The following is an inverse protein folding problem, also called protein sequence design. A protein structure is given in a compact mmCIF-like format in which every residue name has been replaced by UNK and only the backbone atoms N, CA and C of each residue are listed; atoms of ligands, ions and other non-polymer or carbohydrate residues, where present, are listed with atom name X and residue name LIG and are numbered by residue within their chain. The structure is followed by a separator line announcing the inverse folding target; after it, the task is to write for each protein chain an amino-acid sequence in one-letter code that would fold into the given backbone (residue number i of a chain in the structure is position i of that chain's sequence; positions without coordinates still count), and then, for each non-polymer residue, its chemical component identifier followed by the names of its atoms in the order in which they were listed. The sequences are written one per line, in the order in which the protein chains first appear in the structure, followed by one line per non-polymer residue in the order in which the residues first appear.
data_IF_160249520295
#
_entry.id   IF_160249520295
#
_cell.length_a   1.000
_cell.length_b   1.000
_cell.length_c   1.000
_cell.angle_alpha   90.00
_cell.angle_beta   90.00
_cell.angle_gamma   90.00
#
_symmetry.space_group_name_H-M   'P 1'
#
loop_
_entity.id
_entity.type
_entity.pdbx_description
1 polymer ?
#
# COMPACT_ATOMS: atom_id res chain seq x y z
N UNK A 1 -16.13 -8.91 -0.25
CA UNK A 1 -14.99 -7.70 0.22
C UNK A 1 -15.08 -6.57 -0.74
N UNK A 2 -14.87 -5.36 -0.65
CA UNK A 2 -14.84 -3.74 -1.19
C UNK A 2 -13.00 -3.87 -1.59
N UNK A 3 -12.87 -3.26 -2.68
CA UNK A 3 -10.93 -2.74 -2.80
C UNK A 3 -11.46 -1.19 -3.13
N UNK A 4 -10.34 -0.85 -2.90
CA UNK A 4 -9.93 0.81 -2.86
C UNK A 4 -8.37 1.12 -3.28
N UNK A 5 -8.35 1.40 -4.52
CA UNK A 5 -6.70 2.24 -4.47
C UNK A 5 -6.52 3.48 -5.44
N UNK A 6 -5.49 3.70 -4.77
CA UNK A 6 -5.19 5.34 -5.32
C UNK A 6 -3.91 5.71 -4.00
N UNK A 7 -4.02 7.61 -4.42
CA UNK A 7 -2.79 8.20 -4.34
C UNK A 7 -3.48 8.99 -2.49
N UNK A 8 -2.53 8.85 -2.05
CA UNK A 8 -2.67 9.96 -0.48
C UNK A 8 -1.35 10.83 -0.59
N UNK A 9 -2.31 12.14 -1.41
CA UNK A 9 -0.78 13.39 -1.05
C UNK A 9 -0.28 13.36 0.23
N UNK A 10 1.03 13.47 0.32
CA UNK A 10 1.39 13.46 1.88
C UNK A 10 2.35 14.87 1.94
N UNK A 11 2.06 16.05 0.36
CA UNK A 11 2.58 17.18 0.77
C UNK A 11 2.61 18.19 1.78
N UNK A 12 2.93 19.30 2.24
CA UNK A 12 2.75 20.29 3.47
C UNK A 12 3.18 21.53 2.42
N UNK A 13 3.45 21.28 0.98
CA UNK A 13 3.96 22.61 0.17
C UNK A 13 3.54 22.40 -0.76
N UNK A 14 3.52 23.19 -2.21
CA UNK A 14 3.11 23.11 -3.55
C UNK A 14 4.04 21.42 -3.97
N UNK A 15 5.02 20.88 -3.79
CA UNK A 15 5.31 20.40 -4.57
C UNK A 15 4.86 18.83 -4.08
N UNK A 16 3.88 18.10 -5.30
CA UNK A 16 3.32 16.82 -4.89
C UNK A 16 4.16 15.97 -4.29
N UNK A 17 3.87 14.53 -4.02
CA UNK A 17 4.15 14.03 -3.24
C UNK A 17 3.43 12.55 -2.94
N UNK A 18 3.31 11.59 -3.58
CA UNK A 18 2.03 11.09 -3.13
C UNK A 18 2.54 9.42 -3.29
N UNK A 19 1.90 8.94 -2.17
CA UNK A 19 2.09 7.70 -1.96
C UNK A 19 0.76 6.57 -2.86
N UNK A 20 1.26 5.83 -3.19
CA UNK A 20 -0.32 4.57 -3.50
C UNK A 20 -0.05 3.67 -2.38
N UNK A 21 -1.75 3.53 -2.75
CA UNK A 21 -2.07 2.57 -1.81
C UNK A 21 -3.02 1.66 -2.47
N UNK A 22 -2.92 0.58 -1.62
CA UNK A 22 -4.40 -0.45 -2.72
C UNK A 22 -5.19 -1.27 -0.77
N UNK A 23 -6.45 -0.95 -0.52
CA UNK A 23 -6.97 -1.38 0.09
C UNK A 23 -7.77 -2.50 0.35
N UNK A 24 -7.98 -3.39 1.20
CA UNK A 24 -8.80 -4.75 0.68
C UNK A 24 -9.54 -4.67 2.33
N UNK A 25 -11.37 -4.91 2.37
CA UNK A 25 -11.60 -4.74 3.20
C UNK A 25 -11.69 -6.55 3.56
N UNK A 26 -11.91 -6.31 5.01
CA UNK A 26 -12.52 -8.19 5.93
C UNK A 26 -12.83 -8.87 4.81
N UNK A 27 -13.34 -9.93 4.46
CA UNK A 27 -14.50 -10.74 4.48
C UNK A 27 -15.05 -11.16 5.20
N UNK A 28 -14.54 -10.95 6.46
CA UNK A 28 -15.56 -11.60 7.42
C UNK A 28 -16.42 -10.62 8.09
N UNK A 29 -15.89 -9.60 8.67
CA UNK A 29 -16.61 -8.16 9.45
C UNK A 29 -16.22 -7.12 9.53
N UNK A 30 -16.24 -6.49 7.85
CA UNK A 30 -15.13 -4.81 7.82
C UNK A 30 -14.80 -4.16 8.56
N UNK A 31 -16.08 -3.55 9.23
CA UNK A 31 -16.55 -2.78 10.16
C UNK A 31 -16.14 -3.02 11.56
N UNK A 32 -15.52 -4.06 12.00
CA UNK A 32 -15.33 -4.81 13.59
C UNK A 32 -13.89 -5.31 13.32
N UNK A 33 -13.77 -5.94 12.25
CA UNK A 33 -12.06 -6.61 11.70
C UNK A 33 -10.93 -5.43 11.85
N UNK A 34 -9.53 -6.21 12.66
CA UNK A 34 -8.79 -5.34 12.64
C UNK A 34 -8.32 -4.66 11.21
N UNK A 35 -7.59 -3.09 11.17
CA UNK A 35 -6.36 -3.02 10.15
C UNK A 35 -5.41 -3.12 10.07
N UNK A 36 -4.65 -3.78 9.39
CA UNK A 36 -3.52 -4.47 9.01
C UNK A 36 -2.77 -3.35 8.18
N UNK A 37 -1.57 -2.81 8.29
CA UNK A 37 -0.93 -2.05 7.32
C UNK A 37 -0.12 -2.99 7.10
N UNK A 38 0.54 -3.62 5.89
CA UNK A 38 1.52 -3.76 5.06
C UNK A 38 2.55 -3.27 3.95
N UNK A 39 3.96 -3.69 3.95
CA UNK A 39 4.78 -2.76 3.41
C UNK A 39 5.61 -4.39 3.30
N UNK A 40 6.44 -3.87 1.67
CA UNK A 40 7.49 -4.80 1.50
C UNK A 40 8.52 -3.92 1.42
N UNK A 41 9.93 -4.58 1.78
CA UNK A 41 10.96 -3.98 2.08
C UNK A 41 12.12 -3.93 0.69
N UNK A 42 13.05 -3.72 0.92
CA UNK A 42 14.59 -3.73 0.03
C UNK A 42 15.10 -3.33 0.19
N UNK A 43 15.51 -1.82 0.56
CA UNK A 43 14.26 -0.82 0.07
C UNK A 43 13.96 -0.35 -1.18
N UNK A 44 12.81 -0.09 -1.51
CA UNK A 44 12.05 0.19 -2.87
C UNK A 44 11.21 -0.87 -3.41
N UNK A 45 11.03 -2.02 -3.04
CA UNK A 45 10.36 -3.03 -3.59
C UNK A 45 8.84 -2.52 -3.56
N UNK A 46 7.62 -2.68 -3.97
CA UNK A 46 6.86 -2.67 -3.94
C UNK A 46 5.90 -2.96 -2.95
N UNK A 47 4.95 -2.73 -2.02
CA UNK A 47 3.97 -3.34 -1.12
C UNK A 47 2.63 -4.01 -1.82
N UNK A 48 2.90 -4.22 -3.33
CA UNK A 48 2.19 -4.90 -4.01
C UNK A 48 2.71 -6.38 -4.56
N UNK A 49 3.80 -6.30 -3.96
CA UNK A 49 4.54 -7.98 -3.64
C UNK A 49 3.68 -8.69 -2.94
N UNK A 50 3.36 -8.13 -1.41
CA UNK A 50 2.85 -8.85 -0.80
C UNK A 50 1.51 -9.17 -1.14
N UNK A 51 0.70 -7.80 -1.94
CA UNK A 51 -0.88 -8.27 -2.24
C UNK A 51 -0.81 -9.01 -3.43
N UNK A 52 -0.12 -9.38 -4.56
CA UNK A 52 -0.60 -10.25 -5.51
C UNK A 52 0.59 -11.57 -5.68
N UNK A 53 1.47 -11.31 -4.63
CA UNK A 53 2.38 -12.75 -4.43
C UNK A 53 2.88 -13.83 -3.32
N UNK A 54 2.28 -12.70 -2.08
CA UNK A 54 2.23 -13.37 -0.37
C UNK A 54 0.96 -13.79 -0.17
N UNK A 55 0.24 -12.54 0.58
CA UNK A 55 -0.73 -12.66 1.70
C UNK A 55 -2.23 -12.12 1.16
N UNK A 56 -2.48 -11.39 0.13
CA UNK A 56 -3.54 -10.43 -0.75
C UNK A 56 -4.21 -11.73 -1.03
N UNK A 57 -5.64 -11.37 -1.12
CA UNK A 57 -7.03 -11.98 -2.08
C UNK A 57 -6.79 -12.63 -3.18
N UNK A 58 -5.84 -12.30 -3.84
CA UNK A 58 -5.47 -12.51 -5.36
C UNK A 58 -3.90 -12.69 -6.08
N UNK A 59 -3.65 -13.92 -6.36
CA UNK A 59 -2.15 -14.21 -7.38
C UNK A 59 -2.52 -14.12 -8.33
N UNK A 60 -1.68 -13.30 -9.08
CA UNK A 60 -1.36 -13.23 -10.61
C UNK A 60 -1.28 -14.78 -11.00
N UNK A 61 -1.92 -14.94 -12.25
CA UNK A 61 -1.77 -16.65 -12.52
C UNK A 61 -0.75 -16.94 -13.89
N UNK A 62 0.11 -17.95 -14.09
CA UNK A 62 1.11 -18.19 -14.63
C UNK A 62 0.98 -17.51 -15.62
N UNK A 63 -0.43 -17.09 -16.94
CA UNK A 63 -0.57 -16.70 -17.91
C UNK A 63 -0.49 -14.74 -18.25
N UNK A 64 -0.02 -14.29 -16.73
CA UNK A 64 0.02 -13.00 -16.45
C UNK A 64 -1.25 -12.56 -16.69
N UNK A 65 -2.43 -12.58 -17.36
CA UNK A 65 -3.52 -12.25 -17.38
C UNK A 65 -4.69 -12.35 -16.92
N UNK A 66 -4.94 -13.33 -15.98
CA UNK A 66 -5.82 -13.91 -14.57
C UNK A 66 -5.57 -13.61 -13.19
N UNK A 67 -6.44 -13.45 -12.42
CA UNK A 67 -5.99 -13.32 -11.10
C UNK A 67 -6.96 -14.89 -10.35
N UNK A 68 -5.98 -15.81 -9.58
CA UNK A 68 -6.50 -16.55 -8.96
C UNK A 68 -6.59 -16.12 -7.26
N UNK A 69 -7.95 -16.70 -6.88
CA UNK A 69 -8.15 -16.57 -5.45
C UNK A 69 -7.26 -17.27 -4.69
N UNK A 70 -6.60 -16.66 -3.67
CA UNK A 70 -6.00 -17.19 -2.71
C UNK A 70 -6.74 -17.77 -1.43
N UNK A 71 -6.64 -18.86 -0.72
CA UNK A 71 -7.58 -19.73 -0.30
C UNK A 71 -6.83 -19.44 1.72
N UNK A 72 -5.35 -18.67 1.58
CA UNK A 72 -4.89 -18.33 2.99
C UNK A 72 -4.83 -16.69 2.94
N UNK A 73 -5.52 -16.29 2.56
CA UNK A 73 -5.19 -14.23 2.30
C UNK A 73 -5.33 -13.69 3.38
N UNK A 74 -4.67 -12.97 4.27
CA UNK A 74 -5.03 -12.41 5.35
C UNK A 74 -6.23 -11.12 5.23
N UNK A 75 -6.77 -10.96 4.54
CA UNK A 75 -8.28 -10.23 4.23
C UNK A 75 -9.34 -10.96 4.34
N UNK A 76 -8.90 -12.50 5.15
CA UNK A 76 -10.45 -13.39 5.62
C UNK A 76 -10.20 -12.69 6.84
N UNK A 77 -9.32 -12.48 7.87
CA UNK A 77 -9.72 -12.23 9.34
C UNK A 77 -9.34 -10.71 9.68
N UNK A 78 -8.96 -10.10 8.72
CA UNK A 78 -8.86 -8.30 8.68
C UNK A 78 -8.84 -8.02 7.18
N UNK A 79 -9.16 -6.13 7.55
CA UNK A 79 -8.72 -5.38 6.44
C UNK A 79 -7.52 -4.85 6.15
N UNK A 80 -6.60 -4.83 4.76
CA UNK A 80 -5.28 -4.40 4.99
C UNK A 80 -4.70 -3.51 3.72
N UNK A 81 -4.39 -2.58 4.21
CA UNK A 81 -3.70 -2.12 3.31
C UNK A 81 -2.68 -2.56 2.97
N UNK A 82 -2.28 -2.41 1.47
CA UNK A 82 -0.77 -1.99 1.30
C UNK A 82 -0.31 -1.32 0.42
N UNK A 83 0.91 -0.93 0.97
CA UNK A 83 1.47 0.70 0.68
C UNK A 83 2.96 0.94 0.11
N UNK A 84 2.78 1.25 -0.95
CA UNK A 84 3.85 1.59 -1.75
C UNK A 84 4.93 2.90 -1.22
N UNK A 85 6.06 2.63 -0.50
CA UNK A 85 6.67 3.23 0.51
C UNK A 85 8.35 2.99 -0.21
N UNK A 86 9.27 3.76 0.05
CA UNK A 86 9.27 5.32 0.15
C UNK A 86 8.67 5.54 -1.61
N UNK A 87 8.66 7.26 -1.29
CA UNK A 87 8.51 7.59 -2.60
C UNK A 87 9.40 7.15 -3.80
N UNK A 88 8.66 7.01 -4.92
CA UNK A 88 9.07 6.24 -6.09
C UNK A 88 9.28 5.00 -6.32
N UNK A 89 8.35 4.41 -5.47
CA UNK A 89 8.11 2.88 -5.07
C UNK A 89 7.29 2.72 -6.63
N UNK A 90 7.37 1.76 -6.96
CA UNK A 90 6.40 1.27 -7.94
C UNK A 90 5.02 2.65 -8.33
N UNK A 91 3.68 2.77 -8.09
CA UNK A 91 2.92 4.00 -8.13
C UNK A 91 3.31 5.09 -7.45
N UNK A 92 3.85 5.09 -6.17
CA UNK A 92 4.44 6.27 -5.81
C UNK A 92 4.58 7.23 -6.30
N UNK A 93 4.71 8.77 -6.57
CA UNK A 93 5.82 9.59 -7.36
C UNK A 93 5.46 10.85 -6.36
N UNK A 94 6.42 11.84 -6.72
CA UNK A 94 7.19 13.22 -6.31
C UNK A 94 7.54 13.41 -7.65
N UNK A 95 6.89 15.07 -7.60
CA UNK A 95 7.51 16.40 -8.17
C UNK A 95 9.02 16.29 -8.05
N UNK A 96 9.56 16.59 -6.75
CA UNK A 96 10.87 16.29 -6.88
C UNK A 96 12.17 15.41 -7.13
N UNK A 97 12.92 15.51 -8.12
CA UNK A 97 13.98 14.20 -7.95
C UNK A 97 14.58 13.65 -7.01
N UNK A 98 15.03 15.34 -6.07
CA UNK A 98 15.84 14.53 -4.81
C UNK A 98 15.05 13.80 -3.37
N UNK A 99 13.88 13.86 -3.53
CA UNK A 99 13.31 12.56 -2.62
C UNK A 99 13.76 11.22 -2.75
N UNK A 100 13.98 11.11 -4.15
CA UNK A 100 14.76 9.55 -4.57
C UNK A 100 15.89 8.96 -3.33
N UNK A 101 16.86 10.69 -2.70
CA UNK A 101 17.60 10.40 -1.57
C UNK A 101 16.95 10.23 -0.51
N UNK A 102 16.90 9.40 0.14
CA UNK A 102 15.87 9.46 1.21
C UNK A 102 16.81 8.49 2.56
N UNK A 103 16.55 8.81 3.71
CA UNK A 103 17.10 7.59 4.58
C UNK A 103 15.67 6.91 5.42
N UNK A 104 16.03 6.05 6.74
CA UNK A 104 14.73 5.47 7.70
C UNK A 104 14.18 6.87 8.10
N UNK A 105 14.96 7.97 8.60
CA UNK A 105 13.75 8.75 9.36
C UNK A 105 13.00 9.44 8.50
N UNK A 106 13.28 9.93 7.11
CA UNK A 106 12.45 10.46 6.07
C UNK A 106 11.22 9.46 5.79
N UNK A 107 11.35 8.46 5.73
CA UNK A 107 10.65 7.76 5.12
C UNK A 107 9.79 7.43 6.72
N UNK A 108 10.25 6.83 7.35
CA UNK A 108 9.03 6.63 8.57
C UNK A 108 8.14 7.94 8.93
N UNK A 109 8.62 9.11 8.87
CA UNK A 109 7.70 10.59 8.79
C UNK A 109 6.88 10.39 7.47
N UNK A 110 7.18 10.20 6.15
CA UNK A 110 6.46 9.99 5.19
C UNK A 110 5.77 9.41 5.83
N UNK A 111 5.68 8.04 5.46
CA UNK A 111 4.73 6.74 6.31
C UNK A 111 3.65 7.05 7.13
N UNK A 112 4.45 8.07 7.96
CA UNK A 112 3.47 8.10 9.32
C UNK A 112 2.67 8.93 8.77
N UNK A 113 2.83 10.46 7.79
CA UNK A 113 1.95 11.28 7.56
C UNK A 113 1.12 10.49 6.33
N UNK A 114 1.45 9.82 5.67
CA UNK A 114 0.40 8.86 4.77
C UNK A 114 -0.44 8.10 5.70
N UNK A 115 -0.09 8.04 7.05
CA UNK A 115 -1.24 6.78 7.74
C UNK A 115 -2.08 7.92 8.31
N UNK A 116 -1.97 9.10 8.84
CA UNK A 116 -3.27 10.13 9.26
C UNK A 116 -3.53 10.40 8.15
N UNK A 117 -3.15 11.01 7.41
CA UNK A 117 -4.01 11.51 5.78
C UNK A 117 -4.82 10.21 5.36
N UNK A 118 -4.89 8.91 5.65
CA UNK A 118 -5.68 8.27 4.77
C UNK A 118 -6.30 8.08 5.94
N UNK A 119 -6.66 7.95 7.10
CA UNK A 119 -7.44 7.86 8.14
C UNK A 119 -8.24 8.94 8.32
N UNK A 120 -8.14 9.90 7.85
CA UNK A 120 -8.99 11.41 7.81
C UNK A 120 -9.57 11.13 6.47
N UNK A 121 -9.72 10.23 5.78
CA UNK A 121 -10.25 10.72 4.52
C UNK A 121 -11.90 9.27 4.88
#
# INVERSE_FOLDING_TARGET
FAQYAGLVNISNDTVRRDIFYWFVESERDPANDPLLLWTNGGPGCSGLLGKLTEQGPFRVAANGTSLERMPYAWNREASVIFVEQPLFTGFSVSDDPSDAFTNDEINAARLTTFIVRWLDR
#
